data_IF_553358185793
#
_entry.id   IF_553358185793
#
_cell.length_a   1.000
_cell.length_b   1.000
_cell.length_c   1.000
_cell.angle_alpha   90.00
_cell.angle_beta   90.00
_cell.angle_gamma   90.00
#
_symmetry.space_group_name_H-M   'P 1'
#
loop_
_entity.id
_entity.type
_entity.pdbx_description
1 polymer ?
#
# COMPACT_ATOMS: atom_id res chain seq x y z
N UNK A 1 21.57 2.05 -14.69
CA UNK A 1 20.56 2.29 -15.74
C UNK A 1 20.48 4.41 -14.88
N UNK A 2 21.16 5.76 -15.46
CA UNK A 2 21.14 6.37 -15.03
C UNK A 2 20.09 7.34 -16.06
N UNK A 3 18.45 6.88 -15.87
CA UNK A 3 17.98 7.36 -16.45
C UNK A 3 17.25 9.19 -15.83
N UNK A 4 18.46 9.96 -16.19
CA UNK A 4 18.34 11.35 -16.39
C UNK A 4 17.15 12.20 -16.75
N UNK A 5 16.24 12.37 -16.21
CA UNK A 5 15.09 12.91 -17.07
C UNK A 5 14.78 14.78 -17.57
N UNK A 6 15.98 14.53 -18.71
CA UNK A 6 16.42 16.00 -19.60
C UNK A 6 15.65 15.95 -20.48
N UNK A 7 14.56 15.36 -21.13
CA UNK A 7 14.07 15.65 -21.97
C UNK A 7 12.58 15.25 -22.28
N UNK A 8 11.51 16.01 -22.41
CA UNK A 8 9.96 15.59 -22.56
C UNK A 8 10.10 13.83 -23.38
N UNK A 9 11.10 13.54 -24.23
CA UNK A 9 10.66 12.29 -24.49
C UNK A 9 10.78 11.08 -23.47
N UNK A 10 11.48 11.45 -22.31
CA UNK A 10 12.03 10.38 -20.93
C UNK A 10 10.63 10.65 -20.64
N UNK A 11 10.38 11.71 -20.19
CA UNK A 11 8.89 11.73 -19.64
C UNK A 11 7.85 10.59 -20.07
N UNK A 12 7.80 11.05 -21.74
CA UNK A 12 6.49 10.37 -22.55
C UNK A 12 7.41 8.77 -22.39
N UNK A 13 8.60 8.23 -22.24
CA UNK A 13 8.75 6.86 -22.58
C UNK A 13 7.79 5.76 -20.85
N UNK A 14 8.83 6.83 -19.88
CA UNK A 14 7.92 6.45 -18.48
C UNK A 14 6.26 6.17 -18.73
N UNK A 15 5.60 7.51 -19.44
CA UNK A 15 3.98 7.29 -19.48
C UNK A 15 3.43 5.51 -20.09
N UNK A 16 4.73 5.74 -21.37
CA UNK A 16 4.15 4.99 -22.56
C UNK A 16 4.87 3.39 -21.74
N UNK A 17 5.34 3.16 -20.67
CA UNK A 17 5.87 2.27 -19.65
C UNK A 17 4.37 1.53 -19.20
N UNK A 18 4.01 2.49 -18.10
CA UNK A 18 2.58 2.64 -17.58
C UNK A 18 1.41 2.20 -18.36
N UNK A 19 1.49 2.98 -19.34
CA UNK A 19 0.41 2.66 -20.05
C UNK A 19 0.32 0.99 -20.16
N UNK A 20 1.70 0.81 -21.21
CA UNK A 20 1.74 -0.80 -21.37
C UNK A 20 1.68 -1.85 -20.15
N UNK A 21 1.87 -1.85 -18.83
CA UNK A 21 1.85 -2.27 -17.77
C UNK A 21 0.00 -2.55 -17.72
N UNK A 22 -0.46 -2.10 -18.34
CA UNK A 22 -2.25 -2.53 -18.21
C UNK A 22 -2.59 -3.05 -19.13
N UNK A 23 -1.88 -2.97 -20.38
CA UNK A 23 -2.33 -3.66 -21.78
C UNK A 23 -0.78 -3.94 -22.36
N UNK A 24 -0.80 -5.02 -22.56
CA UNK A 24 0.62 -5.90 -22.97
C UNK A 24 0.68 -5.71 -24.37
N UNK A 25 -0.01 -5.34 -25.40
CA UNK A 25 -0.49 -4.78 -26.37
C UNK A 25 -1.27 -3.85 -26.81
N UNK A 26 -0.72 -2.39 -27.37
CA UNK A 26 -1.36 -1.76 -28.19
C UNK A 26 -1.04 -1.22 -29.05
N UNK A 27 -2.20 -0.22 -29.96
CA UNK A 27 -2.03 0.14 -31.53
C UNK A 27 -1.42 1.85 -30.80
N UNK A 28 -0.29 1.90 -32.10
CA UNK A 28 0.34 3.26 -31.88
C UNK A 28 -0.45 4.59 -32.04
N UNK A 29 -1.53 4.61 -32.80
CA UNK A 29 -2.65 5.59 -32.88
C UNK A 29 -3.22 5.45 -31.10
N UNK A 30 -3.75 4.15 -30.59
CA UNK A 30 -4.57 4.34 -29.60
C UNK A 30 -3.24 4.51 -28.40
N UNK A 31 -2.24 4.66 -28.50
CA UNK A 31 -0.79 4.85 -27.22
C UNK A 31 -1.16 6.23 -27.52
N UNK A 32 -1.29 7.04 -28.51
CA UNK A 32 -1.03 8.41 -28.67
C UNK A 32 -2.44 8.87 -27.83
N UNK A 33 -3.19 8.52 -28.12
CA UNK A 33 -4.96 8.78 -28.23
C UNK A 33 -5.05 8.76 -26.84
N UNK A 34 -4.48 7.67 -25.94
CA UNK A 34 -4.64 7.64 -24.26
C UNK A 34 -3.42 8.35 -23.99
N UNK A 35 -2.29 9.00 -24.26
CA UNK A 35 -1.39 10.16 -23.97
C UNK A 35 -2.01 11.33 -23.80
N UNK A 36 -2.67 11.33 -25.11
CA UNK A 36 -3.42 12.57 -25.25
C UNK A 36 -4.47 12.99 -24.10
N UNK A 37 -4.77 11.80 -23.94
CA UNK A 37 -6.44 11.55 -23.20
C UNK A 37 -5.99 11.89 -21.41
N UNK A 38 -4.91 10.87 -21.43
CA UNK A 38 -4.29 11.23 -20.17
C UNK A 38 -3.95 12.86 -19.37
N UNK A 39 -3.38 14.12 -20.71
CA UNK A 39 -3.13 14.92 -20.88
C UNK A 39 -4.47 15.88 -20.84
N UNK A 40 -5.81 14.91 -20.68
CA UNK A 40 -6.99 16.02 -20.96
C UNK A 40 -6.68 17.14 -22.50
N UNK A 41 -6.28 16.58 -23.38
CA UNK A 41 -5.75 17.19 -24.54
C UNK A 41 -5.14 18.49 -24.69
N UNK A 42 -4.57 18.92 -23.79
CA UNK A 42 -3.58 20.32 -23.48
C UNK A 42 -2.74 19.75 -24.08
N UNK A 43 -2.12 19.09 -24.61
CA UNK A 43 -0.71 18.97 -24.84
C UNK A 43 -0.86 18.19 -25.81
N UNK A 44 -0.57 18.27 -26.76
CA UNK A 44 -0.22 17.81 -28.61
C UNK A 44 0.95 16.94 -28.50
N UNK A 45 1.00 15.68 -28.03
CA UNK A 45 2.27 14.72 -28.42
C UNK A 45 2.66 14.81 -29.93
N UNK A 46 3.51 15.47 -30.23
CA UNK A 46 3.60 15.80 -31.72
C UNK A 46 4.73 14.01 -32.02
N UNK A 47 4.36 13.85 -33.25
CA UNK A 47 4.48 11.86 -33.68
C UNK A 47 5.94 12.05 -33.76
N UNK A 48 6.56 12.63 -34.00
CA UNK A 48 8.25 12.73 -34.00
C UNK A 48 8.94 12.54 -32.72
N UNK A 49 7.91 12.62 -31.22
CA UNK A 49 8.45 13.23 -30.00
C UNK A 49 8.07 11.40 -29.90
N UNK A 50 7.01 10.94 -29.94
CA UNK A 50 6.76 9.24 -29.71
C UNK A 50 7.62 8.52 -30.33
N UNK A 51 7.56 8.81 -31.74
CA UNK A 51 8.18 8.10 -32.27
C UNK A 51 9.71 7.80 -31.55
N UNK A 52 10.33 8.91 -31.60
CA UNK A 52 12.15 9.11 -30.57
C UNK A 52 11.80 8.50 -29.36
N UNK A 53 10.71 8.58 -28.56
CA UNK A 53 10.66 7.96 -27.30
C UNK A 53 10.47 6.27 -27.35
N UNK A 54 10.05 5.91 -28.47
CA UNK A 54 9.17 4.35 -29.00
C UNK A 54 10.90 3.92 -29.64
N UNK A 55 11.28 4.58 -30.06
CA UNK A 55 12.82 3.98 -30.90
C UNK A 55 14.00 3.61 -29.74
N UNK A 56 14.66 4.68 -28.87
CA UNK A 56 15.04 4.81 -27.81
C UNK A 56 14.15 3.40 -26.81
N UNK A 57 13.55 3.10 -26.28
CA UNK A 57 12.93 2.15 -25.97
C UNK A 57 12.85 1.33 -26.05
N UNK A 58 12.87 0.94 -28.00
CA UNK A 58 12.92 -0.70 -28.55
C UNK A 58 14.68 -0.82 -28.48
N UNK A 59 15.49 0.23 -28.47
CA UNK A 59 16.96 -0.07 -28.51
C UNK A 59 17.67 -0.21 -27.16
N UNK A 60 16.90 -0.07 -26.35
CA UNK A 60 16.95 -0.30 -24.93
C UNK A 60 16.53 -1.61 -24.33
N UNK A 61 15.92 -2.49 -25.80
CA UNK A 61 14.77 -3.81 -25.25
C UNK A 61 13.77 -3.91 -24.61
N UNK A 62 12.95 -2.73 -24.47
CA UNK A 62 12.18 -2.74 -23.13
C UNK A 62 11.15 -2.96 -24.27
N UNK A 63 10.77 -2.77 -25.25
CA UNK A 63 9.34 -2.70 -26.23
C UNK A 63 9.86 -2.95 -27.48
N UNK A 64 9.07 -3.36 -28.34
CA UNK A 64 9.23 -4.05 -29.58
C UNK A 64 8.06 -3.15 -30.47
N UNK A 65 8.48 -2.88 -31.64
CA UNK A 65 8.21 -2.22 -32.56
C UNK A 65 7.62 -2.97 -33.61
N UNK A 66 6.23 -3.80 -33.63
CA UNK A 66 6.40 -4.59 -34.98
C UNK A 66 4.65 -4.07 -35.72
N UNK A 67 5.41 -2.83 -36.67
CA UNK A 67 4.25 -2.09 -37.56
C UNK A 67 3.82 -0.67 -36.83
N UNK A 68 2.52 -1.20 -37.08
CA UNK A 68 1.72 -0.21 -36.39
C UNK A 68 1.10 -0.64 -34.46
N UNK A 69 2.28 -2.15 -33.92
CA UNK A 69 1.71 -2.35 -32.83
C UNK A 69 3.00 -2.08 -31.93
N UNK A 70 2.72 -2.05 -30.17
CA UNK A 70 3.60 -1.75 -29.94
C UNK A 70 3.38 -2.88 -28.31
N UNK A 71 4.72 -3.66 -28.44
CA UNK A 71 4.62 -4.59 -27.15
C UNK A 71 5.64 -4.24 -25.88
N UNK A 72 5.25 -4.92 -25.17
CA UNK A 72 6.33 -4.96 -23.78
C UNK A 72 7.69 -6.34 -24.44
N UNK A 73 8.31 -6.19 -24.13
CA UNK A 73 9.68 -7.34 -24.46
C UNK A 73 9.80 -8.12 -22.48
N UNK A 74 10.21 -9.31 -22.25
CA UNK A 74 10.18 -9.81 -20.99
C UNK A 74 10.97 -8.65 -19.96
N UNK A 75 12.08 -7.51 -20.40
CA UNK A 75 12.51 -7.03 -19.36
C UNK A 75 12.04 -5.86 -19.36
N UNK A 76 11.53 -5.28 -20.28
CA UNK A 76 10.35 -4.39 -20.56
C UNK A 76 9.08 -4.22 -19.41
N UNK A 77 8.82 -5.34 -19.54
CA UNK A 77 7.54 -6.05 -18.83
C UNK A 77 8.14 -6.01 -17.00
N UNK A 78 9.41 -6.50 -16.63
CA UNK A 78 9.91 -6.11 -15.68
C UNK A 78 10.25 -4.94 -14.70
N UNK A 79 10.31 -4.13 -15.95
CA UNK A 79 10.82 -2.57 -15.46
C UNK A 79 9.70 -1.75 -15.20
N UNK A 80 8.78 -1.96 -16.55
CA UNK A 80 7.29 -1.73 -15.97
C UNK A 80 6.34 -2.02 -15.01
N UNK A 81 6.74 -3.28 -14.38
CA UNK A 81 6.07 -3.73 -12.98
C UNK A 81 6.92 -3.07 -11.80
N UNK A 82 8.27 -2.93 -11.81
CA UNK A 82 9.28 -2.38 -11.06
C UNK A 82 8.79 -0.74 -10.74
N UNK A 83 8.53 -0.34 -11.82
CA UNK A 83 8.04 1.13 -11.62
C UNK A 83 6.91 1.29 -11.15
N UNK A 84 5.36 0.10 -11.34
CA UNK A 84 4.11 0.43 -11.39
C UNK A 84 4.14 0.38 -9.95
N UNK A 85 5.04 -0.88 -9.63
CA UNK A 85 5.23 -1.06 -7.98
C UNK A 85 5.70 0.43 -7.37
N UNK A 86 6.73 1.28 -7.64
CA UNK A 86 7.20 1.83 -6.93
C UNK A 86 6.00 3.09 -7.28
N UNK A 87 5.85 3.05 -8.29
CA UNK A 87 4.66 4.03 -8.27
C UNK A 87 3.11 4.54 -7.57
N UNK A 88 2.93 3.07 -8.22
CA UNK A 88 1.38 2.04 -7.98
C UNK A 88 1.65 1.35 -6.25
N UNK A 89 1.86 1.23 -5.46
CA UNK A 89 1.67 0.49 -3.98
C UNK A 89 0.87 -0.62 -4.52
N UNK A 90 0.97 -1.85 -5.08
CA UNK A 90 0.27 -3.05 -5.38
C UNK A 90 -0.57 -3.99 -5.04
N UNK A 91 -0.01 -4.10 -3.21
CA UNK A 91 0.06 -5.31 -2.68
C UNK A 91 -0.79 -4.56 -0.55
N UNK A 92 -1.51 -5.21 -0.64
CA UNK A 92 -1.85 -4.07 0.96
C UNK A 92 -1.51 -5.01 1.73
N UNK A 93 -0.39 -6.10 1.56
CA UNK A 93 0.63 -7.30 2.69
C UNK A 93 0.65 -6.85 4.21
N UNK A 94 0.92 -5.32 4.38
CA UNK A 94 1.52 -4.18 5.39
C UNK A 94 0.08 -4.32 6.26
N UNK A 95 -0.89 -3.92 5.39
CA UNK A 95 -1.76 -3.84 6.26
C UNK A 95 -2.87 -4.72 6.59
N UNK A 96 -2.71 -6.04 5.83
CA UNK A 96 -3.24 -6.99 6.75
C UNK A 96 -2.78 -7.28 7.77
N UNK A 97 -1.20 -7.49 7.89
CA UNK A 97 -0.81 -7.64 8.96
C UNK A 97 -0.72 -6.61 10.38
N UNK A 98 -1.08 -6.05 9.89
CA UNK A 98 -1.20 -4.46 10.64
C UNK A 98 -2.76 -5.18 11.26
N UNK A 99 -3.51 -4.98 10.45
CA UNK A 99 -5.34 -5.29 11.17
C UNK A 99 -5.21 -6.40 11.75
N UNK A 100 -4.55 -7.93 11.72
CA UNK A 100 -4.51 -8.92 11.83
C UNK A 100 -3.48 -8.67 13.80
N UNK A 101 -2.88 -7.63 13.77
CA UNK A 101 -2.15 -7.82 14.67
C UNK A 101 -3.25 -6.61 15.62
N UNK A 102 -3.21 -5.78 15.06
CA UNK A 102 -3.85 -4.95 16.36
C UNK A 102 -5.49 -5.51 16.70
N UNK A 103 -6.04 -5.64 15.84
CA UNK A 103 -7.44 -6.51 16.25
C UNK A 103 -7.35 -7.89 17.22
N UNK A 104 -6.25 -8.91 16.75
CA UNK A 104 -6.12 -9.90 17.82
C UNK A 104 -5.27 -9.69 19.22
N UNK A 105 -4.40 -8.75 19.64
CA UNK A 105 -4.48 -7.59 20.77
C UNK A 105 -5.50 -7.25 21.27
N UNK A 106 -6.42 -5.89 20.75
CA UNK A 106 -7.46 -5.52 20.98
C UNK A 106 -8.10 -7.27 21.89
N UNK A 107 -8.31 -7.96 21.23
CA UNK A 107 -9.27 -8.94 21.87
C UNK A 107 -8.94 -9.75 22.81
N UNK A 108 -7.25 -9.78 23.19
CA UNK A 108 -6.87 -10.15 23.84
C UNK A 108 -6.89 -9.58 25.33
N UNK A 109 -7.16 -8.19 25.25
CA UNK A 109 -7.00 -7.42 26.33
C UNK A 109 -8.77 -7.51 26.85
N UNK A 110 -10.09 -7.44 26.08
CA UNK A 110 -10.94 -7.62 26.10
C UNK A 110 -11.56 -8.91 26.57
N UNK A 111 -10.61 -10.37 26.41
CA UNK A 111 -11.37 -11.27 26.82
C UNK A 111 -10.53 -11.17 28.75
N UNK A 112 -9.06 -11.16 28.36
CA UNK A 112 -8.73 -11.02 29.95
C UNK A 112 -9.31 -10.17 30.90
N UNK A 113 -9.22 -8.77 30.15
CA UNK A 113 -10.60 -7.95 31.21
C UNK A 113 -11.89 -8.08 31.34
N UNK A 114 -12.81 -8.68 30.62
CA UNK A 114 -13.88 -9.56 30.96
C UNK A 114 -14.02 -10.50 32.02
N UNK A 115 -12.90 -11.67 31.54
CA UNK A 115 -12.37 -12.93 32.19
C UNK A 115 -12.23 -12.41 33.60
N UNK A 116 -11.59 -11.25 34.15
CA UNK A 116 -11.13 -10.73 35.59
C UNK A 116 -12.42 -10.30 36.23
N UNK A 117 -12.70 -9.44 35.45
CA UNK A 117 -13.80 -8.16 36.15
C UNK A 117 -15.04 -9.03 36.07
N UNK A 118 -15.37 -10.51 35.81
CA UNK A 118 -16.17 -11.76 35.62
C UNK A 118 -17.55 -10.43 34.76
N UNK A 119 -17.48 -9.76 33.79
CA UNK A 119 -18.22 -9.07 32.87
C UNK A 119 -19.24 -10.12 32.71
N UNK A 120 -20.40 -10.15 32.70
CA UNK A 120 -21.30 -10.83 31.59
C UNK A 120 -21.33 -10.44 30.25
N UNK A 121 -21.77 -11.60 29.58
CA UNK A 121 -21.86 -11.62 27.76
C UNK A 121 -22.03 -10.27 27.61
N UNK A 122 -23.50 -9.63 27.60
CA UNK A 122 -23.83 -8.32 27.07
C UNK A 122 -22.83 -7.42 27.35
N UNK A 123 -22.17 -6.99 28.25
CA UNK A 123 -21.16 -6.22 28.48
C UNK A 123 -20.29 -6.68 27.75
N UNK A 124 -19.46 -7.71 27.93
CA UNK A 124 -18.47 -7.88 27.06
C UNK A 124 -18.73 -7.88 24.97
N UNK A 125 -19.87 -8.59 24.78
CA UNK A 125 -20.26 -7.91 23.16
C UNK A 125 -20.23 -6.11 23.46
N UNK A 126 -20.55 -6.04 24.12
CA UNK A 126 -20.94 -4.02 24.31
C UNK A 126 -19.75 -3.52 23.99
N UNK A 127 -18.33 -3.95 25.00
CA UNK A 127 -17.56 -3.48 25.56
C UNK A 127 -16.94 -3.89 23.78
N UNK A 128 -16.53 -5.37 23.33
CA UNK A 128 -15.75 -5.67 22.01
C UNK A 128 -15.93 -4.84 21.30
N UNK A 129 -17.48 -4.30 20.77
CA UNK A 129 -17.93 -3.73 19.47
C UNK A 129 -17.63 -2.12 19.44
N UNK A 130 -17.41 -1.51 21.05
CA UNK A 130 -17.10 -0.38 21.12
C UNK A 130 -15.04 -0.13 20.49
N UNK A 131 -14.87 -0.76 21.68
CA UNK A 131 -13.53 -0.92 21.07
C UNK A 131 -12.59 -1.87 20.14
N UNK A 132 -13.28 -2.42 19.41
CA UNK A 132 -12.77 -3.36 17.86
C UNK A 132 -12.94 -2.15 16.95
N UNK A 133 -14.43 -1.65 16.89
CA UNK A 133 -15.08 -0.19 16.29
C UNK A 133 -13.79 0.95 16.39
N UNK A 134 -13.34 1.60 17.87
CA UNK A 134 -12.43 2.64 17.80
C UNK A 134 -11.27 2.06 16.92
N UNK A 135 -10.72 1.04 17.53
CA UNK A 135 -9.17 0.78 16.80
C UNK A 135 -9.13 0.66 15.22
N UNK A 136 -10.61 -0.25 14.87
CA UNK A 136 -10.68 0.09 13.23
C UNK A 136 -10.58 1.35 12.80
N UNK A 137 -11.17 2.03 13.22
CA UNK A 137 -11.75 3.63 12.41
C UNK A 137 -10.34 4.24 12.74
N UNK A 138 -9.34 4.27 14.05
CA UNK A 138 -8.34 4.46 14.26
C UNK A 138 -6.72 4.02 12.97
N UNK A 139 -7.00 2.46 12.40
CA UNK A 139 -6.27 1.68 11.98
C UNK A 139 -6.67 2.37 9.97
N UNK A 140 -7.81 2.46 10.37
CA UNK A 140 -8.48 2.83 8.63
C UNK A 140 -7.78 4.60 8.42
N UNK A 141 -7.87 5.23 9.48
CA UNK A 141 -7.47 6.72 9.64
C UNK A 141 -5.78 7.09 9.39
N UNK A 142 -5.21 5.92 10.27
CA UNK A 142 -3.81 5.58 9.87
C UNK A 142 -3.10 5.47 8.98
N UNK A 143 -4.19 4.34 8.06
CA UNK A 143 -3.42 4.20 6.46
C UNK A 143 -3.89 4.88 5.57
N UNK A 144 -5.17 5.27 5.89
CA UNK A 144 -5.59 6.53 5.07
C UNK A 144 -5.07 7.54 4.92
N UNK A 145 -4.96 8.86 6.12
CA UNK A 145 -4.16 10.02 6.11
C UNK A 145 -2.59 9.97 5.98
N UNK A 146 -2.11 8.30 6.77
CA UNK A 146 -0.76 8.33 6.85
C UNK A 146 0.01 8.14 5.19
N UNK A 147 -0.84 7.60 4.64
CA UNK A 147 -0.79 6.83 3.21
C UNK A 147 -0.81 7.87 2.52
N UNK A 148 -1.76 8.97 2.46
CA UNK A 148 -1.90 10.12 1.96
C UNK A 148 -1.17 11.02 2.10
N UNK A 149 -0.78 11.90 3.31
CA UNK A 149 0.23 12.20 3.62
C UNK A 149 1.89 11.78 3.17
N UNK A 150 2.39 10.72 3.23
CA UNK A 150 3.55 9.87 3.16
C UNK A 150 3.73 10.15 1.41
N UNK A 151 2.52 9.63 0.94
CA UNK A 151 2.59 9.57 -1.02
C UNK A 151 2.42 11.30 -1.47
N UNK A 152 1.99 12.08 -1.04
CA UNK A 152 2.32 13.24 -1.18
C UNK A 152 3.27 13.72 -1.30
N UNK A 153 4.08 13.54 -0.08
CA UNK A 153 5.12 14.05 0.06
C UNK A 153 6.43 13.85 -1.10
N UNK A 154 6.40 12.14 -0.70
CA UNK A 154 7.28 11.82 -2.17
C UNK A 154 7.12 12.07 -3.62
N UNK A 155 5.50 12.39 -3.81
CA UNK A 155 5.18 13.47 -5.08
C UNK A 155 5.88 14.66 -5.41
N UNK A 156 5.69 15.39 -4.26
CA UNK A 156 6.20 16.45 -4.54
C UNK A 156 7.31 16.28 -4.36
N UNK A 157 8.35 15.62 -3.48
CA UNK A 157 10.12 15.39 -3.78
C UNK A 157 10.12 15.17 -5.40
N UNK A 158 9.44 14.26 -5.94
CA UNK A 158 9.51 13.76 -6.97
C UNK A 158 9.77 14.68 -8.29
N UNK A 159 8.08 15.06 -7.70
CA UNK A 159 8.09 16.80 -8.96
C UNK A 159 9.27 17.71 -8.47
N UNK A 160 9.71 18.02 -6.91
CA UNK A 160 10.69 18.97 -7.56
C UNK A 160 12.01 18.21 -8.26
N UNK A 161 12.62 17.23 -8.22
CA UNK A 161 13.46 16.73 -8.61
C UNK A 161 13.86 16.84 -9.47
N UNK A 162 12.62 16.57 -10.66
CA UNK A 162 12.04 16.58 -12.09
C UNK A 162 12.12 18.00 -12.62
N UNK A 163 11.72 18.89 -11.61
CA UNK A 163 11.67 20.06 -12.14
C UNK A 163 12.52 21.04 -12.37
N UNK A 164 13.92 20.69 -11.20
CA UNK A 164 14.86 20.96 -11.01
C UNK A 164 15.77 20.09 -12.23
N UNK A 165 15.68 18.85 -12.50
CA UNK A 165 16.17 18.29 -13.84
C UNK A 165 15.89 18.91 -15.01
N UNK A 166 14.58 19.51 -15.21
CA UNK A 166 13.92 20.01 -16.76
C UNK A 166 14.73 21.05 -16.51
N UNK A 167 15.10 21.95 -15.41
CA UNK A 167 15.13 23.37 -15.52
C UNK A 167 16.73 23.70 -16.44
N UNK A 168 17.49 22.62 -16.73
CA UNK A 168 18.46 22.70 -16.94
C UNK A 168 18.35 22.22 -18.69
N UNK A 169 17.20 22.20 -19.01
CA UNK A 169 16.76 22.01 -20.76
C UNK A 169 17.15 23.52 -20.92
N UNK A 170 18.03 24.00 -22.02
CA UNK A 170 18.57 24.92 -23.22
C UNK A 170 16.92 25.41 -23.83
N UNK A 171 15.85 24.54 -23.96
CA UNK A 171 15.07 25.20 -24.74
C UNK A 171 13.76 25.40 -24.26
N UNK A 172 13.42 26.60 -23.99
CA UNK A 172 11.94 26.89 -23.45
C UNK A 172 11.05 26.46 -23.72
N UNK A 173 10.50 26.02 -24.93
CA UNK A 173 9.51 25.64 -25.69
C UNK A 173 9.09 24.25 -25.32
N UNK A 174 10.45 23.29 -25.15
CA UNK A 174 10.50 22.07 -25.09
C UNK A 174 10.08 21.76 -23.46
N UNK A 175 11.12 22.72 -22.92
CA UNK A 175 10.76 22.66 -20.86
C UNK A 175 9.41 22.56 -20.73
N UNK A 176 8.23 23.53 -21.21
CA UNK A 176 7.19 24.40 -20.85
C UNK A 176 6.23 23.00 -21.56
N UNK A 177 6.19 22.23 -22.32
CA UNK A 177 5.55 21.27 -22.82
C UNK A 177 5.86 19.99 -21.56
N UNK A 178 6.94 19.92 -21.08
CA UNK A 178 7.59 18.57 -20.44
C UNK A 178 6.97 18.84 -18.84
N UNK A 179 7.48 20.10 -18.26
CA UNK A 179 6.75 20.69 -17.19
C UNK A 179 5.14 20.17 -16.71
N UNK A 180 4.35 21.00 -17.72
CA UNK A 180 2.87 20.42 -18.09
C UNK A 180 2.38 18.92 -17.72
N UNK A 181 3.27 18.22 -18.80
CA UNK A 181 2.84 16.67 -18.81
C UNK A 181 3.30 16.40 -17.71
N UNK A 182 4.33 16.59 -17.24
CA UNK A 182 4.78 16.41 -15.70
C UNK A 182 3.73 16.47 -15.01
N UNK A 183 2.72 17.79 -14.64
CA UNK A 183 1.89 17.61 -13.16
C UNK A 183 0.66 16.82 -13.54
N UNK A 184 0.74 16.89 -15.11
CA UNK A 184 -0.68 15.67 -14.88
C UNK A 184 -0.48 14.86 -14.88
N UNK A 185 0.71 13.82 -15.27
CA UNK A 185 0.59 12.52 -15.11
C UNK A 185 0.96 12.65 -13.18
N UNK A 186 1.58 13.25 -12.32
CA UNK A 186 1.44 13.42 -11.15
C UNK A 186 0.18 13.71 -10.72
N UNK A 187 -0.91 14.35 -11.08
CA UNK A 187 -1.91 14.74 -10.74
C UNK A 187 -2.83 12.88 -11.03
N UNK A 188 -2.54 12.34 -12.00
CA UNK A 188 -3.33 11.11 -12.02
C UNK A 188 -2.64 10.30 -11.02
N UNK A 189 -1.55 9.96 -10.99
CA UNK A 189 -0.96 9.67 -9.96
C UNK A 189 -1.35 9.73 -8.61
N UNK A 190 -1.63 10.70 -8.38
CA UNK A 190 -1.98 11.29 -6.82
C UNK A 190 -3.31 10.52 -6.99
N UNK A 191 -3.88 10.57 -7.98
CA UNK A 191 -5.41 10.05 -8.37
C UNK A 191 -5.68 8.19 -7.64
N UNK A 192 -4.61 7.59 -8.43
CA UNK A 192 -4.77 6.21 -8.56
C UNK A 192 -4.13 5.47 -7.16
N UNK A 193 -3.05 6.62 -6.73
CA UNK A 193 -2.39 6.35 -5.21
C UNK A 193 -3.82 6.63 -3.96
N UNK A 194 -4.21 7.98 -4.21
CA UNK A 194 -5.52 7.97 -3.34
C UNK A 194 -6.04 6.81 -2.87
N UNK A 195 -7.12 6.55 -4.27
CA UNK A 195 -7.33 4.94 -4.57
C UNK A 195 -7.31 3.91 -4.05
N UNK A 196 -5.88 3.59 -3.93
CA UNK A 196 -5.00 2.11 -2.97
C UNK A 196 -4.67 2.51 -2.17
N UNK A 197 -4.50 4.07 -1.51
CA UNK A 197 -4.68 4.03 -0.22
C UNK A 197 -5.77 3.64 0.64
N UNK A 198 -7.07 4.35 -0.22
CA UNK A 198 -8.50 4.24 0.62
C UNK A 198 -8.77 2.14 0.77
N UNK A 199 -8.34 1.91 -0.64
CA UNK A 199 -8.74 -0.06 -0.54
C UNK A 199 -8.03 -0.49 0.32
N UNK A 200 -6.14 -0.12 0.69
CA UNK A 200 -5.69 -0.51 1.83
C UNK A 200 -5.90 -0.33 3.01
N UNK A 201 -6.61 0.94 3.46
CA UNK A 201 -7.58 1.70 4.75
C UNK A 201 -8.91 0.60 4.95
N UNK A 202 -9.24 0.69 3.75
CA UNK A 202 -10.74 -0.64 3.90
C UNK A 202 -9.78 -2.06 4.56
N UNK A 203 -8.91 -2.47 3.72
CA UNK A 203 -8.41 -4.00 4.19
C UNK A 203 -8.25 -4.10 5.66
N UNK A 204 -7.22 -3.23 6.05
CA UNK A 204 -6.97 -2.73 7.25
C UNK A 204 -8.20 -3.16 8.31
N UNK A 205 -8.78 -2.00 8.09
CA UNK A 205 -9.99 -2.11 8.93
C UNK A 205 -10.57 -3.27 9.28
N UNK A 206 -11.27 -3.94 7.85
CA UNK A 206 -12.36 -5.28 7.67
C UNK A 206 -10.55 -6.41 8.95
N UNK A 207 -9.68 -6.31 8.28
CA UNK A 207 -8.78 -7.55 8.86
C UNK A 207 -8.68 -6.84 10.78
N UNK A 208 -8.65 -6.13 10.88
CA UNK A 208 -8.87 -5.45 12.33
C UNK A 208 -10.01 -6.08 12.78
N UNK A 209 -11.27 -5.88 12.10
CA UNK A 209 -12.40 -6.23 12.98
C UNK A 209 -12.83 -8.07 13.39
N UNK A 210 -12.43 -8.39 11.93
CA UNK A 210 -12.45 -9.91 11.93
C UNK A 210 -11.55 -10.84 12.91
N UNK A 211 -10.40 -10.31 12.64
CA UNK A 211 -9.33 -10.79 13.54
C UNK A 211 -9.78 -10.70 15.30
N UNK A 212 -10.20 -9.34 15.00
CA UNK A 212 -10.83 -9.08 17.06
C UNK A 212 -11.54 -9.69 17.67
N UNK A 213 -12.70 -10.22 16.59
CA UNK A 213 -13.97 -10.62 16.88
C UNK A 213 -13.98 -12.07 16.70
N UNK A 214 -13.38 -12.57 16.13
CA UNK A 214 -13.32 -13.99 16.26
C UNK A 214 -12.66 -14.63 17.44
N UNK A 215 -11.72 -14.44 18.23
CA UNK A 215 -11.12 -15.09 19.45
C UNK A 215 -12.15 -14.56 20.59
N UNK A 216 -13.21 -13.49 20.64
CA UNK A 216 -14.15 -13.01 21.57
C UNK A 216 -15.37 -14.02 21.21
N UNK A 217 -15.41 -14.41 19.84
CA UNK A 217 -16.77 -15.62 19.33
C UNK A 217 -16.22 -16.66 20.32
N UNK A 218 -15.19 -17.13 20.00
CA UNK A 218 -14.76 -18.19 20.96
C UNK A 218 -14.59 -18.12 22.06
N UNK A 219 -14.70 -16.91 22.81
CA UNK A 219 -14.85 -17.14 24.12
C UNK A 219 -16.06 -17.31 24.88
N UNK A 220 -16.90 -16.34 23.81
CA UNK A 220 -18.29 -16.37 24.31
C UNK A 220 -19.15 -17.83 23.97
N UNK A 221 -18.43 -18.47 23.17
CA UNK A 221 -19.54 -19.75 22.92
C UNK A 221 -18.80 -20.55 23.09
N UNK A 222 -17.74 -20.90 23.77
CA UNK A 222 -17.16 -22.20 24.25
C UNK A 222 -17.66 -22.26 25.64
N UNK A 223 -17.48 -23.37 26.20
CA UNK A 223 -18.03 -23.52 27.82
C UNK A 223 -16.42 -23.45 28.63
N UNK A 224 -16.58 -22.83 29.89
CA UNK A 224 -15.67 -22.94 30.90
C UNK A 224 -15.05 -24.51 31.04
N UNK A 225 -13.63 -24.27 31.28
CA UNK A 225 -12.69 -23.63 30.93
C UNK A 225 -12.11 -23.39 29.65
N UNK A 226 -12.48 -24.42 28.57
CA UNK A 226 -12.13 -24.33 27.42
C UNK A 226 -11.86 -22.67 26.86
N UNK A 227 -13.14 -21.95 26.92
CA UNK A 227 -13.15 -20.74 26.29
C UNK A 227 -12.21 -19.62 26.34
N UNK A 228 -11.47 -19.33 28.08
CA UNK A 228 -9.88 -18.55 28.03
C UNK A 228 -8.83 -19.46 26.83
N UNK A 229 -9.24 -20.78 27.59
CA UNK A 229 -7.45 -21.22 26.64
C UNK A 229 -7.46 -21.59 25.35
N UNK A 230 -8.79 -21.58 24.65
CA UNK A 230 -9.16 -21.84 23.01
C UNK A 230 -8.80 -20.22 22.42
N UNK A 231 -9.43 -19.44 22.99
CA UNK A 231 -9.22 -18.05 22.70
C UNK A 231 -7.79 -17.28 22.45
N UNK A 232 -7.26 -17.70 23.75
CA UNK A 232 -5.81 -17.10 23.92
C UNK A 232 -4.71 -17.85 23.57
N UNK A 233 -4.99 -19.19 23.14
CA UNK A 233 -4.17 -19.97 21.77
C UNK A 233 -4.16 -19.78 20.27
N UNK A 234 -5.67 -19.25 20.01
CA UNK A 234 -6.11 -18.86 18.67
C UNK A 234 -5.33 -17.25 18.44
N UNK A 235 -5.11 -16.12 19.50
CA UNK A 235 -4.71 -15.05 19.71
C UNK A 235 -3.18 -15.65 19.27
N UNK A 236 -2.48 -15.84 20.12
CA UNK A 236 -1.00 -16.69 20.53
C UNK A 236 -0.70 -17.13 19.22
N UNK A 237 -1.46 -17.87 17.82
CA UNK A 237 -1.13 -18.97 16.82
C UNK A 237 -1.07 -17.42 15.96
N UNK A 238 -1.92 -16.65 15.59
CA UNK A 238 -2.07 -15.46 14.53
C UNK A 238 -1.00 -14.74 14.95
N UNK A 239 -0.30 -14.09 16.43
CA UNK A 239 0.44 -13.21 16.80
C UNK A 239 1.53 -13.75 16.29
N UNK A 240 2.05 -14.82 17.20
CA UNK A 240 3.08 -15.66 17.00
C UNK A 240 3.52 -16.37 15.20
N UNK A 241 2.71 -16.76 14.34
CA UNK A 241 2.88 -17.39 13.28
C UNK A 241 3.40 -16.22 11.84
N UNK A 242 1.87 -15.29 11.96
CA UNK A 242 1.77 -14.12 11.28
C UNK A 242 2.72 -13.20 11.36
N UNK A 243 2.80 -12.31 12.36
CA UNK A 243 3.48 -11.04 12.82
C UNK A 243 4.77 -11.56 12.66
N UNK A 244 5.25 -12.75 13.86
CA UNK A 244 6.54 -12.48 14.13
C UNK A 244 7.58 -13.24 12.52
N UNK A 245 6.89 -14.41 12.11
CA UNK A 245 7.74 -15.04 10.56
C UNK A 245 7.40 -13.40 9.59
N UNK A 246 6.29 -13.26 9.64
CA UNK A 246 5.87 -11.59 8.39
C UNK A 246 7.07 -10.65 8.86
N UNK A 247 7.30 -10.26 9.97
CA UNK A 247 8.49 -8.75 10.25
C UNK A 247 10.17 -9.49 10.07
N UNK A 248 10.20 -10.95 10.58
CA UNK A 248 11.48 -11.05 9.89
C UNK A 248 11.68 -11.68 8.99
N UNK A 249 10.30 -11.84 7.69
CA UNK A 249 10.85 -11.92 6.26
C UNK A 249 11.24 -10.57 5.85
N UNK A 250 10.46 -9.72 6.12
CA UNK A 250 10.06 -8.35 5.77
C UNK A 250 12.24 -7.75 6.11
N UNK A 251 12.04 -7.08 7.33
CA UNK A 251 13.06 -6.53 7.90
C UNK A 251 14.55 -7.28 7.97
N UNK A 252 14.13 -8.17 6.77
CA UNK A 252 15.64 -9.67 7.75
C UNK A 252 16.15 -9.21 8.86
N UNK A 253 15.39 -9.45 10.03
CA UNK A 253 15.51 -9.44 11.26
C UNK A 253 15.98 -11.29 12.17
N UNK A 254 16.37 -11.64 12.56
CA UNK A 254 16.16 -13.10 13.39
C UNK A 254 15.23 -13.04 14.00
N UNK A 255 14.19 -13.76 13.89
CA UNK A 255 12.57 -14.32 14.22
C UNK A 255 13.35 -14.39 16.15
N UNK A 256 14.02 -14.80 16.03
CA UNK A 256 14.48 -14.49 18.46
C UNK A 256 14.07 -13.98 18.79
N UNK A 257 14.49 -12.65 17.83
CA UNK A 257 14.43 -11.20 18.60
C UNK A 257 12.78 -10.36 18.14
N UNK A 258 12.45 -10.77 16.99
CA UNK A 258 11.33 -10.26 16.66
C UNK A 258 10.23 -10.80 17.33
N UNK A 259 10.39 -12.18 17.76
CA UNK A 259 9.53 -13.15 18.92
C UNK A 259 9.40 -12.49 20.36
N UNK A 260 10.69 -11.57 20.85
CA UNK A 260 10.88 -11.79 21.79
C UNK A 260 10.15 -10.25 22.51
N UNK A 261 10.39 -9.38 21.15
CA UNK A 261 9.80 -7.65 20.92
C UNK A 261 8.04 -7.82 21.47
N UNK A 262 7.40 -9.24 20.63
CA UNK A 262 6.20 -9.13 20.51
C UNK A 262 5.63 -9.91 21.54
N UNK A 263 6.49 -10.40 22.38
CA UNK A 263 5.97 -11.02 23.69
C UNK A 263 6.08 -10.00 24.81
N UNK A 264 7.20 -9.01 24.45
CA UNK A 264 6.99 -7.91 25.79
C UNK A 264 5.55 -6.96 25.57
N UNK A 265 5.56 -6.41 24.33
CA UNK A 265 4.12 -5.99 23.67
C UNK A 265 2.81 -6.79 25.02
N UNK A 266 2.69 -8.39 24.46
CA UNK A 266 1.94 -9.00 24.86
C UNK A 266 1.87 -8.57 26.47
N UNK A 267 2.97 -9.00 27.08
CA UNK A 267 3.43 -8.92 27.93
C UNK A 267 2.66 -7.41 29.09
N UNK A 268 3.05 -6.69 28.18
CA UNK A 268 2.58 -5.11 28.62
C UNK A 268 1.17 -4.93 28.76
N UNK A 269 0.45 -5.35 27.52
CA UNK A 269 -0.54 -5.22 27.67
C UNK A 269 -1.40 -6.26 28.66
N UNK A 270 -1.32 -7.29 29.02
CA UNK A 270 -1.75 -8.23 29.32
C UNK A 270 -1.70 -7.92 31.11
N UNK A 271 -0.44 -7.32 31.75
CA UNK A 271 -0.77 -6.52 32.78
C UNK A 271 -1.17 -4.89 33.11
N UNK A 272 -1.03 -4.61 32.53
CA UNK A 272 -2.58 -3.26 32.40
C UNK A 272 -3.66 -3.47 32.25
N UNK A 273 -4.38 -4.81 31.08
CA UNK A 273 -5.51 -5.22 31.53
C UNK A 273 -5.34 -5.78 32.63
N UNK A 274 -5.15 -6.64 33.17
CA UNK A 274 -5.51 -7.30 34.70
C UNK A 274 -5.29 -6.53 35.53
N UNK A 275 -4.30 -5.10 35.54
CA UNK A 275 -4.80 -4.32 36.47
C UNK A 275 -6.17 -3.15 36.29
N UNK A 276 -6.34 -2.90 35.20
CA UNK A 276 -7.70 -2.45 35.12
C UNK A 276 -9.04 -3.39 35.38
N UNK A 277 -8.87 -4.73 35.39
CA UNK A 277 -10.37 -5.58 35.79
C UNK A 277 -10.18 -5.97 36.87
N UNK A 278 -8.83 -5.56 37.84
CA UNK A 278 -9.12 -6.33 38.89
C UNK A 278 -9.16 -5.18 40.28
N UNK A 279 -9.15 -3.73 39.33
CA UNK A 279 -9.61 -2.57 40.10
C UNK A 279 -10.79 -1.82 39.83
N UNK A 280 -11.63 -2.78 39.35
CA UNK A 280 -13.41 -2.64 38.67
C UNK A 280 -14.07 -3.40 39.60
#
# INVERSE_FOLDING_TARGET
MSFEVQDLYDVIKIVTLLILSRTAKIDLSKLRDRIEELCEHRICVEPGDLNRALSELANEGLVTVKGEYIELTSVGSKVSGDWKSLLLKSEPILEVVAGLTDGSITSLMIILSSFFARLSSKLTIFAALLTLASVAITNFSSFFLGGVTEDISEIIALKRLMDYSLSDNPDRGQRLKSIELLEQIFTLLNREVQKANITSAIVCALTTLFAGFTPILVYLLLPTPYNLLSSVALIGSIVVLLLARYRSKMTRIPLKITLLETLIIILIATFASILLGTSL
#
